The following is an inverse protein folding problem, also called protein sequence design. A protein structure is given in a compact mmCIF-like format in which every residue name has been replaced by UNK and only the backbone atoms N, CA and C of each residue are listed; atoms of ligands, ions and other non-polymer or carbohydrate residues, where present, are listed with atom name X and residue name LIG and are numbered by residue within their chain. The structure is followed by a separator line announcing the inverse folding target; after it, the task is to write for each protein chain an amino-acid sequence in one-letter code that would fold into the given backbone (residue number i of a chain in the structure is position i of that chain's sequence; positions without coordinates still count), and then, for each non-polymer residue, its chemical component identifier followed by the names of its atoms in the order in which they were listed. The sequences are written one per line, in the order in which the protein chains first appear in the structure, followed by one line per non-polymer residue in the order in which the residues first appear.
data_IF_631523174934
#
_entry.id   IF_631523174934
#
_cell.length_a   1.000
_cell.length_b   1.000
_cell.length_c   1.000
_cell.angle_alpha   90.00
_cell.angle_beta   90.00
_cell.angle_gamma   90.00
#
_symmetry.space_group_name_H-M   'P 1'
#
loop_
_entity.id
_entity.type
_entity.pdbx_description
1 polymer ?
#
# COMPACT_ATOMS: atom_id res chain seq x y z
N UNK A 1 8.84 27.47 19.59
CA UNK A 1 7.75 25.96 19.46
C UNK A 1 8.03 25.35 18.48
N UNK A 2 8.59 24.67 17.74
CA UNK A 2 8.55 23.47 16.66
C UNK A 2 8.94 22.24 17.61
N UNK A 3 7.99 21.56 17.71
CA UNK A 3 7.96 19.93 18.01
C UNK A 3 9.11 19.12 17.17
N UNK A 4 9.80 18.31 17.51
CA UNK A 4 10.41 17.55 17.36
C UNK A 4 9.82 16.01 17.53
N UNK A 5 9.70 15.35 16.71
CA UNK A 5 9.03 14.10 16.62
C UNK A 5 9.98 13.08 15.85
N UNK A 6 11.16 12.68 16.94
CA UNK A 6 11.81 11.54 16.97
C UNK A 6 11.53 10.56 16.69
N UNK A 7 11.89 9.68 15.77
CA UNK A 7 11.59 7.83 15.99
C UNK A 7 12.74 7.89 15.27
N UNK A 8 14.09 7.97 16.46
CA UNK A 8 15.11 6.71 15.79
C UNK A 8 15.17 5.42 16.35
N UNK A 9 15.82 4.38 15.23
CA UNK A 9 16.54 3.21 14.98
C UNK A 9 17.63 3.13 14.18
N UNK A 10 18.57 3.02 14.86
CA UNK A 10 20.09 2.38 13.64
C UNK A 10 19.58 0.79 13.07
N UNK A 11 19.42 0.70 11.64
CA UNK A 11 19.27 -0.57 10.95
C UNK A 11 19.62 -0.16 9.22
N UNK A 12 20.45 -0.34 8.94
CA UNK A 12 20.86 -0.64 7.51
C UNK A 12 20.59 0.13 6.24
N UNK A 13 20.81 1.17 5.82
CA UNK A 13 21.19 2.04 4.61
C UNK A 13 20.04 1.53 3.55
N UNK A 14 18.81 1.30 3.20
CA UNK A 14 18.44 0.87 2.08
C UNK A 14 16.89 1.32 2.37
N UNK A 15 16.56 0.55 3.29
CA UNK A 15 15.18 0.74 3.96
C UNK A 15 14.72 2.49 3.88
N UNK A 16 15.60 3.42 4.52
CA UNK A 16 15.04 4.56 4.84
C UNK A 16 15.15 5.36 3.58
N UNK A 17 15.70 5.18 2.22
CA UNK A 17 15.15 5.93 1.28
C UNK A 17 14.26 5.48 0.35
N UNK A 18 13.63 4.58 0.50
CA UNK A 18 12.34 4.09 0.08
C UNK A 18 11.21 4.69 0.94
N UNK A 19 11.67 4.41 2.56
CA UNK A 19 10.42 5.37 2.99
C UNK A 19 10.27 6.64 3.50
N UNK A 20 11.43 7.44 2.66
CA UNK A 20 11.47 8.91 2.53
C UNK A 20 10.61 9.58 1.66
N UNK A 21 10.72 8.00 -0.08
CA UNK A 21 10.07 8.36 -0.70
C UNK A 21 8.73 8.56 -0.48
N UNK A 22 7.76 7.35 -0.05
CA UNK A 22 6.90 7.16 0.11
C UNK A 22 5.94 8.27 1.14
N UNK A 23 6.73 8.84 2.16
CA UNK A 23 6.31 10.05 2.94
C UNK A 23 6.36 10.83 2.18
N UNK A 24 6.98 11.53 1.34
CA UNK A 24 6.84 12.64 0.13
C UNK A 24 5.93 12.78 -1.03
N UNK A 25 5.60 11.43 -0.83
CA UNK A 25 4.78 11.45 -2.02
C UNK A 25 3.31 11.21 -1.16
N UNK A 26 2.96 10.59 0.40
CA UNK A 26 1.55 10.96 0.66
C UNK A 26 1.63 12.30 1.30
N UNK A 27 2.54 13.35 1.47
CA UNK A 27 2.49 14.52 1.48
C UNK A 27 2.01 15.16 1.02
N UNK A 28 2.39 15.07 -0.61
CA UNK A 28 1.83 15.36 -1.76
C UNK A 28 0.73 15.06 -1.89
N UNK A 29 0.19 13.89 -1.06
CA UNK A 29 -1.45 13.52 -1.39
C UNK A 29 -2.25 14.54 -0.25
N UNK A 30 -1.66 14.45 0.85
CA UNK A 30 -2.24 14.95 1.74
C UNK A 30 -3.10 16.12 1.83
N UNK A 31 -2.47 17.65 0.59
CA UNK A 31 -3.52 17.99 0.50
C UNK A 31 -4.40 17.88 -0.65
N UNK A 32 -4.82 16.66 -1.38
CA UNK A 32 -5.85 16.77 -1.87
C UNK A 32 -7.28 15.47 -1.51
N UNK A 33 -8.39 15.86 -2.24
CA UNK A 33 -9.19 15.01 -2.31
C UNK A 33 -8.70 13.63 -1.87
N UNK A 34 -9.72 12.39 -0.64
CA UNK A 34 -9.78 11.20 -0.69
C UNK A 34 -9.30 10.43 -1.92
N UNK A 35 -10.32 10.92 -2.69
CA UNK A 35 -10.75 10.15 -4.04
C UNK A 35 -9.43 9.98 -4.96
N UNK A 36 -8.58 11.50 -4.96
CA UNK A 36 -7.79 11.28 -5.94
C UNK A 36 -6.46 10.79 -4.85
N UNK A 37 -6.62 10.86 -3.66
CA UNK A 37 -4.90 10.37 -3.50
C UNK A 37 -5.31 8.76 -2.88
N UNK A 38 -6.19 7.98 -3.01
CA UNK A 38 -6.90 6.82 -3.35
C UNK A 38 -6.86 6.18 -4.66
N UNK A 39 -6.82 7.47 -5.79
CA UNK A 39 -6.51 7.21 -7.47
C UNK A 39 -4.97 6.70 -7.39
N UNK A 40 -4.01 7.75 -6.93
CA UNK A 40 -2.72 7.74 -7.51
C UNK A 40 -2.26 6.53 -6.50
N UNK A 41 -2.51 6.22 -5.36
CA UNK A 41 -1.72 5.46 -4.33
C UNK A 41 -2.60 4.06 -5.21
N UNK A 42 -3.46 4.08 -6.12
CA UNK A 42 -4.16 2.65 -6.87
C UNK A 42 -3.24 2.60 -7.96
N UNK A 43 -3.16 3.62 -8.53
CA UNK A 43 -1.74 3.88 -9.99
C UNK A 43 -0.97 3.20 -9.34
N UNK A 44 0.10 2.99 -8.04
CA UNK A 44 1.26 2.79 -7.99
C UNK A 44 1.02 0.90 -7.84
N UNK A 45 -0.45 1.36 -6.70
CA UNK A 45 -0.47 -0.30 -5.93
C UNK A 45 -1.10 -1.46 -7.12
N UNK A 46 -1.62 -1.02 -8.15
CA UNK A 46 -2.34 -1.95 -9.24
C UNK A 46 -1.67 -2.78 -10.07
N UNK A 47 -0.05 -2.36 -10.48
CA UNK A 47 1.18 -3.11 -11.14
C UNK A 47 1.56 -4.20 -10.29
N UNK A 48 1.79 -3.59 -8.99
CA UNK A 48 1.82 -4.75 -7.80
C UNK A 48 1.02 -6.10 -7.89
N UNK A 49 -0.04 -5.81 -7.15
CA UNK A 49 -1.22 -6.47 -7.27
C UNK A 49 -1.33 -7.19 -8.33
N UNK A 50 -1.19 -7.15 -9.98
CA UNK A 50 -1.26 -7.33 -11.01
C UNK A 50 -0.33 -8.70 -11.08
N UNK A 51 1.11 -8.11 -10.62
CA UNK A 51 2.15 -9.07 -10.81
C UNK A 51 1.65 -10.36 -9.78
N UNK A 52 1.54 -10.01 -8.60
CA UNK A 52 0.83 -11.14 -7.33
C UNK A 52 0.24 -11.51 -7.88
N UNK A 53 -0.97 -11.30 -8.54
CA UNK A 53 -1.96 -12.29 -9.07
C UNK A 53 -1.55 -13.00 -10.19
N UNK A 54 -0.58 -12.45 -11.12
CA UNK A 54 -0.50 -13.13 -12.21
C UNK A 54 -0.25 -14.56 -11.86
N UNK A 55 1.07 -14.54 -10.43
CA UNK A 55 1.60 -15.80 -9.96
C UNK A 55 0.38 -16.77 -9.38
N UNK A 56 -0.44 -16.32 -9.10
CA UNK A 56 -1.56 -16.90 -7.84
C UNK A 56 -2.79 -17.37 -8.98
N UNK A 57 -3.15 -18.59 -9.21
CA UNK A 57 -3.62 -19.40 -9.71
C UNK A 57 -5.43 -19.10 -9.82
N UNK A 58 -5.56 -17.38 -9.15
CA UNK A 58 -7.06 -17.18 -8.57
C UNK A 58 -7.54 -16.55 -9.73
N UNK A 59 -9.26 -16.34 -10.22
CA UNK A 59 -10.07 -16.18 -10.74
C UNK A 59 -10.39 -14.83 -10.49
N UNK A 60 -9.65 -14.14 -9.58
CA UNK A 60 -9.67 -13.21 -8.67
C UNK A 60 -8.96 -11.66 -9.84
N UNK A 61 -10.13 -10.68 -9.70
CA UNK A 61 -9.38 -9.85 -10.84
C UNK A 61 -8.73 -8.35 -9.54
N UNK A 62 -7.22 -8.30 -10.53
CA UNK A 62 -6.53 -7.86 -9.80
C UNK A 62 -7.16 -5.89 -8.99
N UNK A 63 -7.72 -5.68 -10.08
CA UNK A 63 -8.73 -4.20 -10.03
C UNK A 63 -9.76 -4.32 -8.41
N UNK A 64 -10.27 -5.61 -8.74
CA UNK A 64 -11.29 -5.90 -6.89
C UNK A 64 -9.99 -5.92 -5.85
N UNK A 65 -9.20 -6.79 -5.98
CA UNK A 65 -7.99 -6.93 -4.81
C UNK A 65 -7.72 -5.12 -4.33
N UNK A 66 -7.09 -4.64 -5.32
CA UNK A 66 -6.32 -3.26 -5.60
C UNK A 66 -7.68 -2.44 -4.69
N UNK A 67 -9.13 -2.29 -5.34
CA UNK A 67 -9.93 -1.37 -4.51
C UNK A 67 -10.50 -1.60 -2.80
N UNK A 68 -9.94 -2.93 -2.74
CA UNK A 68 -10.51 -3.80 -1.30
C UNK A 68 -9.26 -3.19 -0.71
N UNK A 69 -8.29 -3.26 -0.87
CA UNK A 69 -6.75 -2.73 -0.64
C UNK A 69 -6.87 -1.76 -0.07
N UNK A 70 -7.20 -0.47 -0.88
CA UNK A 70 -7.60 1.13 -0.87
C UNK A 70 -8.68 1.14 -0.04
N UNK A 71 -9.37 0.47 0.14
CA UNK A 71 -10.73 0.68 0.91
C UNK A 71 -10.66 0.39 2.10
N UNK A 72 -9.88 -0.87 2.82
CA UNK A 72 -9.73 -1.74 4.01
C UNK A 72 -8.53 -1.14 4.78
N UNK A 73 -7.84 -0.36 4.34
CA UNK A 73 -6.08 -0.07 5.23
C UNK A 73 -6.26 1.34 4.86
N UNK A 74 -5.47 2.12 5.75
CA UNK A 74 -4.85 3.16 5.53
C UNK A 74 -3.89 3.66 4.29
N UNK A 75 -4.18 4.99 3.46
CA UNK A 75 -3.78 5.18 2.31
C UNK A 75 -1.96 4.82 2.73
N UNK A 76 -2.02 5.74 4.33
CA UNK A 76 -0.30 5.34 4.53
C UNK A 76 0.60 4.41 4.99
N UNK A 77 -0.48 3.51 5.62
CA UNK A 77 0.14 2.10 5.90
C UNK A 77 -0.02 0.94 4.46
N UNK A 78 -0.74 1.24 4.11
CA UNK A 78 -0.99 0.46 2.52
C UNK A 78 0.45 0.85 1.73
N UNK A 79 0.89 2.50 1.81
CA UNK A 79 2.02 2.36 0.96
C UNK A 79 3.02 2.28 1.94
N UNK A 80 3.26 2.23 2.95
CA UNK A 80 4.51 1.28 3.56
C UNK A 80 4.67 0.25 3.16
N UNK A 81 3.44 -0.39 3.75
CA UNK A 81 3.46 -2.25 2.71
C UNK A 81 3.92 -2.51 1.58
N UNK A 82 3.90 -1.40 0.76
CA UNK A 82 4.23 -1.83 -0.62
C UNK A 82 5.35 -2.23 -0.94
N UNK A 83 6.09 -2.14 -0.07
CA UNK A 83 7.88 -1.59 -0.03
C UNK A 83 8.75 -3.08 0.75
N UNK A 84 7.64 -3.67 1.25
CA UNK A 84 7.31 -5.16 2.54
C UNK A 84 7.04 -5.95 2.16
N UNK A 85 7.54 -7.04 1.36
CA UNK A 85 6.39 -8.18 0.36
C UNK A 85 5.81 -8.86 1.45
N UNK A 86 6.63 -9.24 2.70
CA UNK A 86 6.08 -10.01 3.64
C UNK A 86 4.31 -9.34 4.24
N UNK A 87 4.86 -8.29 4.49
CA UNK A 87 3.39 -7.13 4.93
C UNK A 87 2.11 -7.20 3.50
N UNK A 88 2.99 -7.01 2.82
CA UNK A 88 1.79 -7.19 1.62
C UNK A 88 1.31 -8.31 1.00
N UNK A 89 1.95 -9.33 1.36
CA UNK A 89 1.18 -10.61 1.13
C UNK A 89 0.35 -10.81 2.12
N UNK A 90 0.53 -10.46 3.17
CA UNK A 90 -0.27 -10.59 4.43
C UNK A 90 -1.80 -9.82 4.07
N UNK A 91 -2.11 -8.57 3.76
CA UNK A 91 -2.68 -7.94 2.72
C UNK A 91 -3.46 -8.34 1.89
N UNK A 92 -2.44 -8.57 1.12
CA UNK A 92 -3.05 -8.91 -0.44
C UNK A 92 -3.96 -10.36 0.11
N UNK A 93 -3.52 -11.04 0.90
CA UNK A 93 -4.37 -12.47 0.85
C UNK A 93 -5.53 -12.44 1.59
N UNK A 94 -5.21 -11.18 2.97
CA UNK A 94 -6.92 -10.97 3.32
C UNK A 94 -7.48 -10.53 2.24
N UNK A 95 -6.94 -9.38 1.47
CA UNK A 95 -8.55 -8.99 0.35
C UNK A 95 -9.05 -10.00 -0.25
N UNK A 96 -8.04 -10.90 -1.11
CA UNK A 96 -8.43 -11.98 -2.09
C UNK A 96 -9.32 -12.99 -0.86
N UNK A 97 -9.07 -13.32 0.13
CA UNK A 97 -10.11 -13.90 1.06
C UNK A 97 -11.16 -13.61 1.01
N UNK A 98 -11.52 -11.98 1.48
CA UNK A 98 -12.23 -10.93 1.50
C UNK A 98 -13.47 -11.31 0.51
N UNK A 99 -12.33 -11.24 -0.95
CA UNK A 99 -13.47 -11.37 -2.45
C UNK A 99 -14.43 -13.02 -2.33
N UNK A 100 -13.20 -13.77 -1.81
CA UNK A 100 -13.48 -15.47 -1.76
C UNK A 100 -14.85 -15.52 -1.00
N UNK A 101 -15.10 -14.86 0.01
CA UNK A 101 -15.91 -15.25 1.22
C UNK A 101 -17.32 -14.40 1.02
N UNK A 102 -16.78 -13.27 0.31
CA UNK A 102 -18.19 -12.65 -0.22
C UNK A 102 -18.72 -13.05 -1.38
N UNK A 103 -18.98 -14.55 -1.81
CA UNK A 103 -18.92 -15.11 -3.30
C UNK A 103 -19.88 -16.20 -2.66
#
# INVERSE_FOLDING_TARGET
PKLPKQSATPSNNVYDAQHEEIEVFLESLKNKPIVEQKQKLGDRLFPKVKTAVKNLRTKVQANKITIILLDTNDLRELAHSMNDPDIFKVKFEAAVAKITAAK
#
